data_IF_240900302181
#
_entry.id   IF_240900302181
#
_cell.length_a   1.000
_cell.length_b   1.000
_cell.length_c   1.000
_cell.angle_alpha   90.00
_cell.angle_beta   90.00
_cell.angle_gamma   90.00
#
_symmetry.space_group_name_H-M   'P 1'
#
loop_
_entity.id
_entity.type
_entity.pdbx_description
1 polymer ?
#
# COMPACT_ATOMS: atom_id res chain seq x y z
N UNK A 1 34.47 20.34 -1.10
CA UNK A 1 34.44 19.61 -2.14
C UNK A 1 34.93 18.53 -1.37
N UNK A 2 33.77 17.50 -0.84
CA UNK A 2 33.93 16.31 -0.23
C UNK A 2 34.34 15.27 -1.52
N UNK A 3 35.51 14.84 -1.13
CA UNK A 3 35.81 13.19 -1.79
C UNK A 3 35.73 12.53 -1.06
N UNK A 4 34.73 11.35 -1.20
CA UNK A 4 34.85 9.89 -0.51
C UNK A 4 36.11 9.24 -0.83
N UNK A 5 37.31 8.76 -0.07
CA UNK A 5 37.69 7.88 -0.01
C UNK A 5 37.36 6.36 0.40
N UNK A 6 36.96 5.65 -0.60
CA UNK A 6 36.42 4.33 -0.81
C UNK A 6 38.11 3.55 -0.86
N UNK A 7 37.94 2.30 -0.38
CA UNK A 7 38.56 1.27 -0.67
C UNK A 7 37.92 0.36 -1.47
N UNK A 8 39.05 -0.23 -2.91
CA UNK A 8 38.51 -1.41 -3.37
C UNK A 8 39.37 -2.33 -2.94
N UNK A 9 38.47 -3.35 -1.69
CA UNK A 9 39.32 -4.54 -1.69
C UNK A 9 38.81 -5.87 -2.65
N UNK A 10 40.05 -6.77 -2.91
CA UNK A 10 39.77 -8.24 -3.84
C UNK A 10 39.04 -9.31 -2.78
N UNK A 11 38.01 -9.62 -3.73
CA UNK A 11 36.92 -10.61 -2.97
C UNK A 11 37.57 -11.97 -3.41
N UNK A 12 37.14 -12.77 -2.52
CA UNK A 12 37.60 -14.32 -3.02
C UNK A 12 36.33 -15.31 -2.97
N UNK A 13 35.97 -15.94 -3.65
CA UNK A 13 34.76 -16.68 -3.31
C UNK A 13 35.05 -18.15 -2.75
N UNK A 14 34.84 -18.14 -1.14
CA UNK A 14 35.10 -19.02 -0.35
C UNK A 14 34.59 -20.33 -0.70
N UNK A 15 35.03 -21.26 -1.35
CA UNK A 15 34.04 -22.51 -1.20
C UNK A 15 33.62 -23.77 -0.66
N UNK A 16 34.21 -23.76 0.41
CA UNK A 16 34.07 -24.09 1.56
C UNK A 16 32.41 -23.60 2.37
N UNK A 17 32.58 -22.58 2.24
CA UNK A 17 31.62 -21.19 3.09
C UNK A 17 30.55 -20.95 1.96
N UNK A 18 30.46 -21.74 0.75
CA UNK A 18 29.83 -21.07 -0.74
C UNK A 18 29.50 -19.12 -0.03
N UNK A 19 30.41 -18.96 -0.07
CA UNK A 19 30.67 -17.61 0.48
C UNK A 19 31.43 -16.48 0.26
N UNK A 20 31.69 -15.48 -0.63
CA UNK A 20 32.42 -14.37 -1.09
C UNK A 20 33.33 -14.01 0.14
N UNK A 21 34.59 -13.80 0.20
CA UNK A 21 35.08 -13.27 1.54
C UNK A 21 36.26 -12.02 0.84
N UNK A 22 36.01 -11.16 2.16
CA UNK A 22 37.13 -10.19 1.53
C UNK A 22 38.34 -10.10 2.87
N UNK A 23 39.82 -9.91 1.89
CA UNK A 23 40.69 -10.19 3.25
C UNK A 23 41.06 -8.50 3.30
N UNK A 24 41.05 -7.67 3.70
CA UNK A 24 41.26 -6.46 3.72
C UNK A 24 41.00 -6.22 5.00
N UNK A 25 41.75 -5.84 6.03
CA UNK A 25 41.48 -5.11 7.45
C UNK A 25 41.97 -3.92 7.45
N UNK A 26 40.75 -3.03 7.78
CA UNK A 26 41.14 -1.58 7.51
C UNK A 26 42.19 -0.58 8.74
N UNK A 27 43.02 -0.03 8.23
CA UNK A 27 44.03 0.23 9.07
C UNK A 27 43.76 1.45 9.96
N UNK A 28 44.25 1.09 11.29
CA UNK A 28 43.39 1.28 12.74
C UNK A 28 43.53 2.82 12.58
N UNK A 29 44.05 3.94 11.74
CA UNK A 29 43.96 5.10 11.68
C UNK A 29 42.63 5.32 10.69
N UNK A 30 42.43 4.60 9.61
CA UNK A 30 41.12 4.51 9.35
C UNK A 30 39.94 4.37 10.33
N UNK A 31 40.22 3.06 11.01
CA UNK A 31 39.10 2.91 11.84
C UNK A 31 38.98 4.20 13.09
N UNK A 32 39.72 4.94 13.15
CA UNK A 32 40.00 5.83 14.54
C UNK A 32 39.27 7.30 12.95
N UNK A 33 39.72 7.33 11.89
CA UNK A 33 39.11 8.24 11.41
C UNK A 33 37.13 8.19 11.13
N UNK A 34 36.84 6.92 11.15
CA UNK A 34 35.28 6.66 11.02
C UNK A 34 34.80 6.81 12.42
N UNK A 35 35.42 6.64 13.63
CA UNK A 35 34.96 6.77 14.64
C UNK A 35 35.02 8.47 15.48
N UNK A 36 35.52 9.04 14.66
CA UNK A 36 35.81 10.60 14.88
C UNK A 36 34.64 11.43 13.82
N UNK A 37 34.28 10.73 12.91
CA UNK A 37 32.99 10.87 12.19
C UNK A 37 32.00 10.61 13.03
N UNK A 38 31.18 11.56 13.39
CA UNK A 38 30.07 11.32 14.07
C UNK A 38 29.42 9.78 13.36
N UNK A 39 28.53 8.92 14.24
CA UNK A 39 27.83 7.74 14.18
C UNK A 39 27.10 8.27 12.96
N UNK A 40 27.64 7.16 11.48
CA UNK A 40 26.60 7.55 10.13
C UNK A 40 25.09 7.46 10.32
N UNK A 41 24.61 8.47 10.74
CA UNK A 41 22.70 8.23 10.95
C UNK A 41 22.32 8.21 9.64
N UNK A 42 21.74 7.25 9.81
CA UNK A 42 20.77 6.62 8.61
C UNK A 42 19.75 7.82 8.44
N UNK A 43 19.32 8.35 7.12
CA UNK A 43 18.43 8.99 6.93
C UNK A 43 16.70 8.42 7.75
N UNK A 44 15.84 9.03 7.85
CA UNK A 44 14.64 8.37 8.46
C UNK A 44 13.88 7.90 6.82
N UNK A 45 13.61 6.53 6.80
CA UNK A 45 12.98 6.11 5.89
C UNK A 45 11.45 6.66 5.66
N UNK A 46 11.31 6.93 4.42
CA UNK A 46 9.84 7.81 4.16
C UNK A 46 8.68 5.94 4.38
N UNK A 47 7.70 5.99 4.58
CA UNK A 47 6.54 5.31 4.25
C UNK A 47 5.39 5.79 3.40
N UNK A 48 5.09 4.63 2.90
CA UNK A 48 3.70 5.20 2.16
C UNK A 48 2.70 4.46 1.78
N UNK A 49 1.42 4.60 1.26
CA UNK A 49 0.06 3.58 1.17
C UNK A 49 -0.07 3.76 -0.77
N UNK A 50 -0.18 2.82 -0.89
CA UNK A 50 -0.64 2.99 -2.52
C UNK A 50 -1.75 1.92 -2.96
N UNK A 51 -3.07 1.79 -3.55
CA UNK A 51 -3.81 1.31 -4.19
C UNK A 51 -4.17 1.16 -5.40
N UNK A 52 -4.38 -0.18 -5.92
CA UNK A 52 -4.48 -0.01 -7.74
C UNK A 52 -6.12 0.63 -7.74
N UNK A 53 -6.63 0.39 -7.38
CA UNK A 53 -8.21 1.35 -7.42
C UNK A 53 -8.07 2.35 -6.75
N UNK A 54 -9.06 3.84 -6.78
CA UNK A 54 -9.17 4.82 -6.07
C UNK A 54 -9.74 4.41 -4.41
N UNK A 55 -9.03 3.53 -4.06
CA UNK A 55 -9.70 3.20 -2.72
C UNK A 55 -8.55 3.94 -1.47
N UNK A 56 -7.94 4.52 -1.87
CA UNK A 56 -7.50 5.25 -1.04
C UNK A 56 -7.66 6.72 -0.87
N UNK A 57 -8.32 6.91 -0.04
CA UNK A 57 -8.45 8.51 0.48
C UNK A 57 -7.68 8.61 1.51
N UNK A 58 -6.86 9.57 0.92
CA UNK A 58 -5.54 10.71 2.33
C UNK A 58 -5.96 11.58 2.61
N UNK A 59 -6.95 11.40 3.37
CA UNK A 59 -7.75 12.80 4.39
C UNK A 59 -7.52 12.77 5.91
N UNK A 60 -6.55 14.09 6.09
CA UNK A 60 -6.42 13.97 7.68
C UNK A 60 -5.23 13.86 8.15
N UNK A 61 -3.74 13.85 7.33
CA UNK A 61 -2.09 14.17 8.28
C UNK A 61 -1.36 12.50 8.60
N UNK A 62 -2.48 11.45 8.65
CA UNK A 62 -1.33 10.81 9.36
C UNK A 62 -2.07 8.73 8.65
N UNK A 63 -3.68 9.00 8.66
CA UNK A 63 -4.34 7.81 8.26
C UNK A 63 -4.85 7.46 6.85
N UNK A 64 -4.45 6.43 6.62
CA UNK A 64 -4.65 5.87 4.94
C UNK A 64 -6.21 4.87 5.39
N UNK A 65 -7.06 5.09 4.59
CA UNK A 65 -8.31 4.58 4.63
C UNK A 65 -8.02 3.69 3.59
N UNK A 66 -8.95 1.98 3.88
CA UNK A 66 -8.48 0.99 2.45
C UNK A 66 -9.93 0.00 2.42
N UNK A 67 -10.04 0.06 1.51
CA UNK A 67 -11.44 -0.51 1.21
C UNK A 67 -11.48 -1.98 1.38
N UNK A 68 -12.39 -2.63 2.34
CA UNK A 68 -12.05 -4.00 2.30
C UNK A 68 -12.00 -5.09 1.13
N UNK A 69 -11.63 -6.10 1.18
CA UNK A 69 -10.75 -6.57 -0.49
C UNK A 69 -10.14 -6.06 -1.44
N UNK A 70 -9.90 -4.70 -1.85
CA UNK A 70 -9.20 -4.14 -1.98
C UNK A 70 -7.53 -4.26 -1.58
N UNK A 71 -7.24 -4.40 -2.93
CA UNK A 71 -5.65 -4.76 -3.08
C UNK A 71 -5.18 -3.48 -2.61
N UNK A 72 -3.83 -3.26 -1.53
CA UNK A 72 -3.00 -2.04 -1.26
C UNK A 72 -2.33 -2.57 -0.83
N UNK A 73 -0.96 -1.87 -1.41
CA UNK A 73 0.50 -2.15 -0.99
C UNK A 73 0.84 -0.84 -0.03
N UNK A 74 2.01 -1.19 0.91
CA UNK A 74 2.89 -0.55 1.69
C UNK A 74 3.94 -0.17 1.13
N UNK A 75 4.34 1.04 0.97
CA UNK A 75 6.15 1.29 0.47
C UNK A 75 6.92 1.91 1.71
N UNK A 76 7.92 1.19 1.42
CA UNK A 76 9.28 1.85 2.26
C UNK A 76 10.05 2.42 1.48
N UNK A 77 10.51 3.59 1.61
CA UNK A 77 11.97 4.13 0.56
C UNK A 77 13.01 4.67 1.15
N UNK A 78 13.89 4.88 1.21
CA UNK A 78 15.37 5.72 2.05
C UNK A 78 15.89 6.03 1.30
N UNK A 79 16.25 7.49 1.56
CA UNK A 79 17.66 8.16 0.75
C UNK A 79 18.66 7.38 0.42
N UNK A 80 19.20 7.27 -0.87
CA UNK A 80 20.17 6.31 -1.15
C UNK A 80 21.71 6.81 -0.12
N UNK A 81 22.14 5.88 0.50
CA UNK A 81 23.26 6.37 1.46
C UNK A 81 24.55 4.97 1.53
N UNK A 82 24.10 4.05 1.37
CA UNK A 82 24.56 2.63 1.15
C UNK A 82 23.88 1.85 0.47
N UNK A 83 24.69 0.75 -0.38
CA UNK A 83 24.23 -0.30 -1.70
C UNK A 83 23.22 -1.28 -0.58
N UNK A 84 22.36 -2.23 -0.94
CA UNK A 84 21.85 -3.13 -0.25
C UNK A 84 20.66 -2.72 0.78
N UNK A 85 21.18 -4.05 1.98
CA UNK A 85 19.97 -3.84 2.87
C UNK A 85 18.58 -4.40 3.12
N UNK A 86 17.91 -4.18 3.52
CA UNK A 86 16.46 -4.46 4.07
C UNK A 86 15.61 -3.47 4.65
N UNK A 87 14.37 -3.83 4.26
CA UNK A 87 13.12 -3.33 5.28
C UNK A 87 12.47 -4.40 6.26
N UNK A 88 12.28 -3.98 6.90
CA UNK A 88 11.44 -4.16 8.15
C UNK A 88 10.20 -3.74 8.22
N UNK A 89 8.68 -4.01 7.72
CA UNK A 89 7.37 -3.48 8.20
C UNK A 89 6.96 -3.75 9.40
N UNK A 90 7.30 -3.21 10.44
CA UNK A 90 6.43 -3.61 11.92
C UNK A 90 5.04 -3.35 11.82
N UNK A 91 4.39 -3.83 12.51
CA UNK A 91 3.32 -3.76 12.71
C UNK A 91 2.49 -4.50 13.72
N UNK A 92 1.20 -4.02 14.82
CA UNK A 92 0.91 -4.69 15.93
C UNK A 92 0.98 -6.13 16.10
N UNK A 93 0.46 -7.13 15.26
CA UNK A 93 0.60 -8.20 14.81
C UNK A 93 1.60 -9.34 14.28
N UNK A 94 1.92 -8.59 12.91
CA UNK A 94 3.30 -9.06 12.45
C UNK A 94 3.94 -8.37 11.62
N UNK A 95 5.10 -8.80 11.30
CA UNK A 95 6.54 -8.47 10.81
C UNK A 95 7.19 -8.88 9.70
N UNK A 96 7.08 -8.01 8.69
CA UNK A 96 7.11 -8.20 6.83
C UNK A 96 8.69 -7.56 6.84
N UNK A 97 9.02 -9.00 6.48
CA UNK A 97 10.88 -8.40 5.93
C UNK A 97 10.84 -8.37 4.06
N UNK A 98 11.65 -7.51 3.55
CA UNK A 98 11.39 -7.43 2.16
C UNK A 98 13.19 -6.72 1.86
N UNK A 99 14.11 -7.09 0.64
CA UNK A 99 15.34 -6.76 0.39
C UNK A 99 15.20 -5.15 -0.17
N UNK A 100 15.88 -4.73 0.20
CA UNK A 100 15.98 -3.50 -0.59
C UNK A 100 16.35 -3.43 -1.57
N UNK A 101 15.18 -3.39 -2.74
CA UNK A 101 15.75 -3.25 -4.17
C UNK A 101 15.47 -1.76 -4.69
N UNK A 102 16.28 -1.22 -5.11
CA UNK A 102 16.73 0.60 -5.97
C UNK A 102 15.82 1.13 -4.16
N UNK A 103 16.60 0.75 -3.01
CA UNK A 103 16.62 1.46 -2.11
C UNK A 103 15.14 1.68 -1.60
N UNK A 104 14.39 0.78 -1.94
CA UNK A 104 12.81 0.88 -1.76
C UNK A 104 12.56 -0.73 -1.43
N UNK A 105 11.25 -1.00 -0.72
CA UNK A 105 10.43 -2.25 -0.54
C UNK A 105 8.89 -1.98 -0.68
N UNK A 106 7.99 -3.30 -1.73
CA UNK A 106 6.63 -2.70 -1.44
C UNK A 106 6.25 -4.17 -0.77
N UNK A 107 5.06 -4.06 0.24
CA UNK A 107 4.82 -5.13 0.84
C UNK A 107 3.27 -4.85 0.40
N UNK A 108 3.29 -6.06 -0.59
CA UNK A 108 1.77 -6.54 -0.86
C UNK A 108 0.63 -6.98 -0.47
N UNK A 109 -0.35 -6.43 -0.17
CA UNK A 109 -1.48 -7.04 0.51
C UNK A 109 -2.81 -7.31 -0.65
N UNK A 110 -3.40 -8.13 -1.43
CA UNK A 110 -4.07 -8.81 -2.33
C UNK A 110 -5.53 -8.76 -1.96
N UNK A 111 -5.42 -8.48 -0.36
CA UNK A 111 -7.03 -8.39 -0.23
C UNK A 111 -7.61 -7.54 1.60
N UNK A 112 -7.92 -6.42 1.27
CA UNK A 112 -7.78 -6.38 2.51
C UNK A 112 -8.69 -6.47 3.58
N UNK A 113 -8.26 -6.77 4.94
CA UNK A 113 -9.29 -7.69 5.82
C UNK A 113 -9.19 -6.77 6.88
N UNK A 114 -10.17 -7.31 8.29
CA UNK A 114 -10.22 -5.84 9.40
C UNK A 114 -9.03 -6.46 9.98
N UNK A 115 -7.92 -7.74 9.70
CA UNK A 115 -6.69 -8.28 10.52
C UNK A 115 -5.52 -6.97 10.36
N UNK A 116 -5.59 -6.32 8.83
CA UNK A 116 -5.04 -5.53 8.53
C UNK A 116 -4.75 -3.91 8.47
N UNK A 117 -5.98 -3.95 10.13
CA UNK A 117 -6.13 -2.94 10.21
C UNK A 117 -5.05 -2.25 11.86
N UNK A 118 -4.39 -1.16 11.51
CA UNK A 118 -3.38 -0.91 12.83
C UNK A 118 -2.23 0.03 12.33
N UNK A 119 -1.26 0.02 13.33
CA UNK A 119 -0.23 0.85 13.15
C UNK A 119 0.66 0.47 12.45
N UNK A 120 1.78 1.13 11.23
CA UNK A 120 2.88 0.38 10.88
C UNK A 120 4.03 1.24 10.69
N UNK A 121 5.42 0.71 11.05
CA UNK A 121 6.49 1.42 10.85
C UNK A 121 7.54 0.39 10.37
N UNK A 122 8.24 1.43 9.12
CA UNK A 122 9.23 0.59 8.36
C UNK A 122 10.56 1.15 9.02
N UNK A 123 11.61 -0.24 9.51
CA UNK A 123 12.35 -0.31 9.71
C UNK A 123 13.34 -0.65 8.67
N UNK A 124 14.50 0.19 8.40
CA UNK A 124 15.74 -0.34 7.21
C UNK A 124 16.86 -0.45 8.31
N UNK A 125 17.59 -1.95 7.78
CA UNK A 125 18.66 -2.23 8.15
C UNK A 125 19.47 -2.24 7.03
N UNK A 126 20.87 -2.05 7.17
CA UNK A 126 22.23 -2.40 6.69
C UNK A 126 23.22 -2.28 7.20
N UNK A 127 23.94 -3.28 7.13
CA UNK A 127 25.45 -3.69 7.45
C UNK A 127 26.44 -2.32 6.47
N UNK A 128 27.05 -1.49 7.02
CA UNK A 128 27.64 -0.48 6.48
C UNK A 128 29.55 -1.08 7.32
N UNK A 129 30.48 -1.03 6.67
CA UNK A 129 31.64 -0.55 7.37
C UNK A 129 31.91 -1.40 8.66
N UNK A 130 31.47 -3.07 8.38
CA UNK A 130 31.55 -4.18 9.60
C UNK A 130 30.44 -3.55 10.43
N UNK A 131 29.69 -2.24 10.41
CA UNK A 131 28.28 -2.56 11.49
C UNK A 131 27.26 -2.19 11.33
N UNK A 132 26.95 -2.78 12.14
CA UNK A 132 24.89 -2.73 11.52
C UNK A 132 23.90 -1.38 12.10
N UNK A 133 23.62 -0.92 10.93
CA UNK A 133 22.87 0.62 11.07
C UNK A 133 21.37 0.26 10.94
N UNK A 134 20.50 0.99 11.86
CA UNK A 134 19.15 1.09 11.67
C UNK A 134 18.42 2.31 11.40
N UNK A 135 17.44 2.43 10.90
CA UNK A 135 16.66 3.72 11.30
C UNK A 135 15.11 3.33 11.11
N UNK A 136 14.35 4.06 11.80
CA UNK A 136 12.64 3.79 12.08
C UNK A 136 12.18 4.60 11.10
N UNK A 137 11.39 4.95 10.63
CA UNK A 137 10.32 5.79 9.63
C UNK A 137 8.91 6.47 10.89
N UNK A 138 8.44 7.21 10.44
CA UNK A 138 7.39 7.67 11.07
C UNK A 138 5.99 6.29 11.16
N UNK A 139 5.62 6.78 12.25
CA UNK A 139 3.92 5.48 12.18
C UNK A 139 2.99 6.10 10.92
N UNK A 140 2.57 5.08 10.65
CA UNK A 140 1.39 5.06 9.37
C UNK A 140 0.10 3.97 10.32
N UNK A 141 -0.49 4.86 10.18
CA UNK A 141 -2.09 4.33 10.08
C UNK A 141 -3.18 3.80 9.33
N UNK A 142 -3.33 2.94 9.11
CA UNK A 142 -4.40 2.28 8.02
C UNK A 142 -5.08 1.56 8.67
N UNK A 143 -6.68 2.16 8.06
CA UNK A 143 -7.66 1.88 8.66
C UNK A 143 -8.55 0.61 7.60
N UNK A 144 -9.77 -0.14 7.67
CA UNK A 144 -9.92 -1.13 6.90
C UNK A 144 -11.81 -0.91 6.81
N UNK A 145 -11.70 0.08 5.66
CA UNK A 145 -13.07 0.53 5.70
C UNK A 145 -14.18 -0.64 5.10
N UNK A 146 -15.37 -0.13 5.53
CA UNK A 146 -16.61 -1.48 4.76
C UNK A 146 -17.06 -0.83 3.43
N UNK A 147 -17.05 -2.29 2.76
CA UNK A 147 -17.82 -2.36 1.00
C UNK A 147 -17.88 -0.96 0.41
N UNK A 148 -17.12 -0.56 -0.86
CA UNK A 148 -17.16 0.73 -1.69
C UNK A 148 -18.79 -0.12 -2.25
N UNK A 149 -19.28 0.78 -1.37
CA UNK A 149 -21.33 0.90 -1.79
C UNK A 149 -20.70 2.21 -3.06
N UNK A 150 -20.42 1.11 -4.15
CA UNK A 150 -20.27 1.99 -5.98
C UNK A 150 -21.74 2.69 -5.55
N UNK A 151 -22.54 3.72 -6.13
CA UNK A 151 -23.92 3.87 -6.23
C UNK A 151 -24.79 3.61 -6.65
N UNK A 152 -24.05 2.91 -7.69
CA UNK A 152 -24.74 1.84 -8.55
C UNK A 152 -26.33 1.10 -8.72
N UNK A 153 -26.36 0.43 -7.45
CA UNK A 153 -27.62 -0.49 -7.14
C UNK A 153 -28.54 0.27 -6.48
N UNK A 154 -27.89 2.21 -5.64
CA UNK A 154 -29.08 2.76 -4.75
C UNK A 154 -29.53 3.71 -5.89
N UNK A 155 -28.73 4.45 -7.25
CA UNK A 155 -29.22 5.31 -7.89
C UNK A 155 -30.43 4.47 -8.83
N UNK A 156 -30.32 2.86 -9.32
CA UNK A 156 -31.20 2.40 -10.26
C UNK A 156 -32.05 1.96 -9.33
N UNK A 157 -32.30 1.56 -7.84
CA UNK A 157 -33.39 1.30 -7.44
C UNK A 157 -34.05 2.43 -6.92
N UNK A 158 -33.07 3.86 -7.04
CA UNK A 158 -34.78 5.27 -6.75
C UNK A 158 -35.06 5.80 -7.83
N UNK A 159 -34.14 5.23 -8.93
CA UNK A 159 -34.65 5.82 -10.12
C UNK A 159 -35.62 4.97 -11.29
N UNK A 160 -35.21 3.82 -11.48
CA UNK A 160 -35.90 2.73 -12.23
C UNK A 160 -37.14 2.29 -11.60
N UNK A 161 -37.13 1.85 -10.29
CA UNK A 161 -38.10 1.31 -10.13
C UNK A 161 -39.30 2.50 -9.80
N UNK A 162 -39.52 3.98 -9.56
CA UNK A 162 -40.33 4.63 -10.20
C UNK A 162 -40.72 4.90 -11.15
N UNK A 163 -39.74 5.29 -11.94
CA UNK A 163 -40.12 4.90 -13.54
C UNK A 163 -41.02 3.94 -14.23
N UNK A 164 -40.25 2.62 -13.72
CA UNK A 164 -41.18 1.46 -14.27
C UNK A 164 -42.75 1.55 -13.72
N UNK A 165 -42.52 1.96 -12.83
CA UNK A 165 -44.25 2.00 -11.72
C UNK A 165 -44.96 3.06 -12.61
N UNK A 166 -44.59 3.99 -12.97
CA UNK A 166 -45.11 5.32 -13.81
C UNK A 166 -45.24 4.44 -15.17
N UNK A 167 -45.32 3.82 -15.90
CA UNK A 167 -45.04 3.43 -17.01
C UNK A 167 -46.37 2.25 -16.99
N UNK A 168 -45.81 1.71 -15.99
CA UNK A 168 -47.19 0.85 -16.09
C UNK A 168 -48.84 1.34 -15.89
N UNK A 169 -48.60 2.29 -14.32
CA UNK A 169 -50.15 2.84 -14.49
C UNK A 169 -50.47 3.63 -15.69
N UNK A 170 -49.79 4.31 -16.42
CA UNK A 170 -49.82 5.22 -17.68
C UNK A 170 -50.77 4.18 -18.63
N UNK A 171 -50.12 3.19 -18.91
CA UNK A 171 -50.12 2.31 -19.26
C UNK A 171 -51.78 1.09 -19.42
N UNK A 172 -51.88 1.20 -17.74
CA UNK A 172 -52.96 0.55 -17.56
C UNK A 172 -54.46 1.86 -17.65
N UNK A 173 -53.96 2.91 -17.54
CA UNK A 173 -54.82 3.76 -17.52
C UNK A 173 -55.51 4.04 -19.07
N UNK A 174 -54.41 4.08 -19.72
CA UNK A 174 -54.98 3.99 -21.38
C UNK A 174 -55.62 2.97 -21.61
N UNK A 175 -55.44 1.79 -21.23
CA UNK A 175 -56.51 0.49 -21.38
C UNK A 175 -57.57 0.37 -21.01
N UNK A 176 -57.43 0.52 -19.91
CA UNK A 176 -58.73 0.95 -19.23
C UNK A 176 -59.44 2.54 -19.64
N UNK A 177 -59.22 3.30 -20.65
CA UNK A 177 -59.84 3.99 -20.94
C UNK A 177 -60.11 4.02 -22.36
N UNK A 178 -59.89 3.06 -22.94
CA UNK A 178 -60.20 2.55 -24.55
C UNK A 178 -61.33 1.45 -23.83
N UNK A 179 -61.08 0.36 -23.63
CA UNK A 179 -62.06 -0.73 -22.73
C UNK A 179 -63.27 -0.13 -22.44
N UNK A 180 -63.56 1.53 -21.87
CA UNK A 180 -64.30 1.73 -21.54
C UNK A 180 -65.04 2.61 -22.59
N UNK A 181 -64.57 3.08 -23.54
CA UNK A 181 -65.06 3.35 -25.08
C UNK A 181 -65.55 2.38 -26.14
N UNK A 182 -65.56 1.14 -25.73
CA UNK A 182 -65.75 -0.58 -26.04
C UNK A 182 -66.69 -1.06 -24.78
N UNK A 183 -67.97 -0.58 -25.00
CA UNK A 183 -68.52 -0.89 -24.16
C UNK A 183 -69.69 -1.40 -25.39
N UNK A 184 -69.65 -2.95 -25.31
CA UNK A 184 -70.50 -3.68 -26.45
C UNK A 184 -72.05 -3.56 -25.95
N UNK A 185 -72.77 -2.89 -26.34
CA UNK A 185 -74.26 -2.82 -25.96
C UNK A 185 -75.28 -4.08 -26.31
N UNK A 186 -75.38 -5.08 -25.73
CA UNK A 186 -75.99 -6.45 -26.01
C UNK A 186 -77.35 -6.03 -27.09
N UNK A 187 -77.45 -6.80 -28.54
CA UNK A 187 -78.25 -6.12 -29.08
C UNK A 187 -79.66 -6.66 -29.00
N UNK A 188 -80.74 -5.83 -28.47
CA UNK A 188 -82.18 -6.90 -28.00
C UNK A 188 -82.59 -7.26 -29.36
N UNK A 189 -83.07 -8.81 -28.87
CA UNK A 189 -84.05 -9.36 -29.30
C UNK A 189 -84.92 -10.11 -28.40
#
# INVERSE_FOLDING_TARGET
>A
MSGWRYFVCPMEFNNDSNRFQVDCEPSELFRRISYFSQPDKLFQPNISVSSSMDGVSGAQQQGFQVFRGSTFTISCSIQPQYPGGSFLLSSSTHNYTQPAVNHSAHFLFPAAEPAHQGNYSCVYHVSAFSQDLSSESRLLSVTVTGVRSDPEPFIIRAVVLPLTQLLVTIGLYFYCKVRKHVVVVPLTE
#
